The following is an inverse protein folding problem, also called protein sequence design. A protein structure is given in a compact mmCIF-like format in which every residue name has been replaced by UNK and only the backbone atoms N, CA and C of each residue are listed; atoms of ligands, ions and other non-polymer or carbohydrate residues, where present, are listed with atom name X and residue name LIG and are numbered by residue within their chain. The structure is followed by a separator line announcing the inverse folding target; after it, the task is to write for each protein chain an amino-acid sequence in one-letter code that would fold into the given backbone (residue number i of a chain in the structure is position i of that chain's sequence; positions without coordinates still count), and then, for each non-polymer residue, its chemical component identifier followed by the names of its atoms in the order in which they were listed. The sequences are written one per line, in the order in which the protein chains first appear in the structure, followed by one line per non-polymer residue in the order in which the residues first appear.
data_IF_441369313750
#
_entry.id   IF_441369313750
#
_cell.length_a   1.000
_cell.length_b   1.000
_cell.length_c   1.000
_cell.angle_alpha   90.00
_cell.angle_beta   90.00
_cell.angle_gamma   90.00
#
_symmetry.space_group_name_H-M   'P 1'
#
loop_
_entity.id
_entity.type
_entity.pdbx_description
1 polymer ?
#
# COMPACT_ATOMS: atom_id res chain seq x y z
N UNK A 1 -1.64 22.59 -6.89
CA UNK A 1 -1.38 22.67 -5.16
C UNK A 1 -1.79 21.04 -4.67
N UNK A 2 -1.50 20.60 -4.03
CA UNK A 2 -2.17 19.73 -3.07
C UNK A 2 -3.23 20.46 -2.24
N UNK A 3 -4.23 20.22 -1.62
CA UNK A 3 -4.73 20.92 -0.24
C UNK A 3 -5.33 19.72 0.55
N UNK A 4 -5.47 19.57 2.02
CA UNK A 4 -6.15 18.78 2.79
C UNK A 4 -7.24 19.81 3.04
N UNK A 5 -8.20 19.57 3.17
CA UNK A 5 -9.47 20.66 3.87
C UNK A 5 -10.02 21.47 2.90
N UNK A 6 -11.12 22.36 3.49
CA UNK A 6 -12.01 23.63 2.84
C UNK A 6 -11.03 24.37 1.97
N UNK A 7 -11.90 25.60 1.53
CA UNK A 7 -11.06 26.37 0.39
C UNK A 7 -10.54 27.44 1.27
N UNK A 8 -9.30 27.22 1.44
CA UNK A 8 -8.50 28.61 2.41
C UNK A 8 -9.04 30.04 1.96
N UNK A 9 -9.24 30.65 2.90
CA UNK A 9 -9.57 32.13 2.70
C UNK A 9 -8.33 33.20 2.15
N UNK A 10 -7.90 33.01 1.93
CA UNK A 10 -6.56 33.59 1.46
C UNK A 10 -6.77 32.98 0.07
N UNK A 11 -6.94 31.79 -0.33
CA UNK A 11 -7.42 31.45 -1.60
C UNK A 11 -8.59 32.06 -2.40
N UNK A 12 -9.87 32.28 -1.59
CA UNK A 12 -11.20 32.55 -1.80
C UNK A 12 -10.73 33.92 -1.90
N UNK A 13 -10.23 34.92 -1.20
CA UNK A 13 -10.03 36.42 -1.75
C UNK A 13 -9.03 36.45 -3.19
N UNK A 14 -7.71 35.86 -2.90
CA UNK A 14 -6.84 36.33 -4.16
C UNK A 14 -7.03 35.74 -5.24
N UNK A 15 -7.83 34.64 -5.62
CA UNK A 15 -7.72 33.74 -6.48
C UNK A 15 -6.19 33.32 -7.11
N UNK A 16 -5.40 32.96 -6.74
CA UNK A 16 -3.79 32.74 -6.95
C UNK A 16 -4.25 32.51 -9.00
N UNK A 17 -5.06 31.91 -9.63
CA UNK A 17 -4.87 31.74 -11.02
C UNK A 17 -5.16 30.20 -11.27
N UNK A 18 -6.18 29.73 -10.23
CA UNK A 18 -6.58 28.11 -10.40
C UNK A 18 -7.64 28.09 -11.47
N UNK A 19 -7.44 27.24 -12.33
CA UNK A 19 -8.07 27.14 -13.43
C UNK A 19 -9.28 26.02 -13.19
N UNK A 20 -9.03 24.97 -12.34
CA UNK A 20 -9.43 23.86 -11.86
C UNK A 20 -9.09 23.76 -10.34
N UNK A 21 -10.30 22.77 -9.94
CA UNK A 21 -9.87 21.90 -8.73
C UNK A 21 -10.07 20.59 -9.05
N UNK A 22 -9.45 19.57 -8.36
CA UNK A 22 -9.69 18.12 -8.45
C UNK A 22 -9.96 17.17 -7.26
N UNK A 23 -10.95 16.60 -6.80
CA UNK A 23 -10.89 15.84 -5.26
C UNK A 23 -10.97 14.85 -5.65
N UNK A 24 -9.77 13.66 -5.45
CA UNK A 24 -9.73 12.69 -5.94
C UNK A 24 -10.17 11.78 -4.29
N UNK A 25 -10.43 10.88 -4.34
CA UNK A 25 -11.24 10.31 -3.01
C UNK A 25 -11.20 8.73 -2.98
N UNK A 26 -10.31 8.31 -2.15
CA UNK A 26 -9.67 7.09 -2.40
C UNK A 26 -11.04 5.96 -1.80
N UNK A 27 -11.40 5.89 -0.13
CA UNK A 27 -12.36 5.62 0.36
C UNK A 27 -13.61 5.93 0.01
N UNK A 28 -14.63 5.18 0.04
CA UNK A 28 -15.88 5.56 0.13
C UNK A 28 -16.90 5.48 0.97
N UNK A 29 -15.74 5.83 2.28
CA UNK A 29 -16.52 6.04 3.62
C UNK A 29 -16.05 7.90 3.22
N UNK A 30 -15.13 8.03 2.84
CA UNK A 30 -14.51 9.31 2.79
C UNK A 30 -15.61 10.44 1.76
N UNK A 31 -16.69 9.69 0.58
CA UNK A 31 -17.83 10.68 0.06
C UNK A 31 -18.39 11.81 0.45
N UNK A 32 -18.65 11.85 1.99
CA UNK A 32 -19.78 12.83 2.02
C UNK A 32 -18.77 13.79 2.89
N UNK A 33 -17.50 14.06 3.40
CA UNK A 33 -15.95 14.77 3.33
C UNK A 33 -15.99 15.39 1.79
N UNK A 34 -15.68 14.45 0.82
CA UNK A 34 -15.44 14.91 -0.40
C UNK A 34 -16.27 15.97 -0.51
N UNK A 35 -18.14 15.88 -0.85
CA UNK A 35 -19.03 16.53 -0.96
C UNK A 35 -18.85 18.01 -0.21
N UNK A 36 -18.53 17.89 1.04
CA UNK A 36 -18.59 18.95 1.44
C UNK A 36 -17.63 19.95 0.97
N UNK A 37 -16.28 19.09 0.46
CA UNK A 37 -15.26 19.98 -0.21
C UNK A 37 -15.60 20.49 -1.74
N UNK A 38 -16.39 20.12 -2.00
CA UNK A 38 -16.92 20.20 -3.23
C UNK A 38 -18.00 21.53 -3.54
N UNK A 39 -18.62 21.58 -2.34
CA UNK A 39 -18.97 23.15 -2.24
C UNK A 39 -18.42 24.01 -1.82
N UNK A 40 -17.72 23.33 -0.77
CA UNK A 40 -16.53 24.58 -0.34
C UNK A 40 -15.97 25.41 -1.30
N UNK A 41 -15.42 24.78 -2.46
CA UNK A 41 -14.40 24.89 -3.43
C UNK A 41 -15.22 25.71 -4.80
N UNK A 42 -16.31 25.17 -4.73
CA UNK A 42 -17.46 25.70 -5.40
C UNK A 42 -17.29 27.07 -5.86
N UNK A 43 -17.03 27.74 -4.41
CA UNK A 43 -17.18 28.84 -4.46
C UNK A 43 -16.10 30.19 -5.49
N UNK A 44 -15.34 29.52 -5.66
CA UNK A 44 -14.19 30.09 -6.67
C UNK A 44 -14.64 30.25 -8.26
N UNK A 45 -15.84 29.50 -8.71
CA UNK A 45 -16.19 29.22 -9.52
C UNK A 45 -15.83 29.11 -10.61
N UNK A 46 -14.94 27.70 -10.33
CA UNK A 46 -14.00 27.38 -11.42
C UNK A 46 -14.63 26.06 -11.37
N UNK A 47 -13.95 25.10 -12.60
CA UNK A 47 -14.39 23.81 -12.89
C UNK A 47 -13.89 23.15 -11.52
N UNK A 48 -14.76 21.96 -10.99
CA UNK A 48 -14.62 21.54 -10.08
C UNK A 48 -14.53 19.95 -10.88
N UNK A 49 -13.63 18.63 -10.77
CA UNK A 49 -13.64 17.25 -10.57
C UNK A 49 -13.51 16.62 -9.42
N UNK A 50 -14.79 15.63 -9.02
CA UNK A 50 -14.54 14.81 -8.38
C UNK A 50 -14.64 13.21 -8.48
N UNK A 51 -13.29 12.14 -8.45
CA UNK A 51 -13.28 11.09 -8.97
C UNK A 51 -12.24 10.18 -7.73
N UNK A 52 -11.62 9.45 -8.62
CA UNK A 52 -10.42 8.50 -7.88
C UNK A 52 -11.02 7.23 -7.54
N UNK A 53 -10.30 6.80 -6.48
CA UNK A 53 -10.38 4.89 -6.62
C UNK A 53 -12.21 4.35 -6.16
N UNK A 54 -12.44 5.64 -4.88
CA UNK A 54 -13.68 5.37 -4.29
C UNK A 54 -15.43 5.16 -5.28
N UNK A 55 -14.97 5.93 -6.25
CA UNK A 55 -15.82 5.66 -7.88
C UNK A 55 -15.45 5.02 -9.16
N UNK A 56 -15.03 4.05 -8.27
CA UNK A 56 -14.25 2.87 -9.49
C UNK A 56 -13.18 3.19 -10.68
N UNK A 57 -12.39 4.86 -10.28
CA UNK A 57 -11.59 5.53 -11.28
C UNK A 57 -10.18 4.78 -10.58
N UNK A 58 -9.91 3.41 -10.88
CA UNK A 58 -8.60 3.02 -10.60
C UNK A 58 -7.41 2.72 -11.49
N UNK A 59 -8.06 2.72 -13.17
CA UNK A 59 -7.51 1.91 -13.67
C UNK A 59 -6.95 2.58 -14.89
N UNK A 60 -7.00 4.42 -14.76
CA UNK A 60 -6.30 4.70 -15.12
C UNK A 60 -5.21 5.35 -15.57
N UNK A 61 -4.40 5.84 -16.17
CA UNK A 61 -3.15 6.44 -16.58
C UNK A 61 -2.44 7.06 -15.17
N UNK A 62 -1.42 6.91 -15.11
CA UNK A 62 -0.60 8.00 -13.54
C UNK A 62 -0.32 8.87 -14.15
N UNK A 63 -0.47 9.88 -13.84
CA UNK A 63 0.78 11.13 -13.80
C UNK A 63 1.47 11.80 -11.99
N UNK A 64 2.42 12.15 -12.23
CA UNK A 64 3.07 12.09 -10.97
C UNK A 64 2.63 13.47 -10.41
N UNK A 65 2.65 13.33 -9.11
CA UNK A 65 2.32 14.88 -8.61
C UNK A 65 0.62 15.19 -8.49
N UNK A 66 0.37 14.85 -9.10
CA UNK A 66 -1.39 15.16 -9.20
C UNK A 66 -2.02 14.81 -8.24
N UNK A 67 -2.23 13.90 -7.64
CA UNK A 67 -3.13 13.44 -6.87
C UNK A 67 -2.14 12.55 -5.14
N UNK A 68 -0.79 12.54 -5.42
CA UNK A 68 0.08 11.68 -4.46
C UNK A 68 1.15 12.34 -4.36
N UNK A 69 1.54 12.30 -3.23
CA UNK A 69 3.09 13.18 -3.11
C UNK A 69 4.27 12.75 -4.13
N UNK A 70 5.19 13.78 -4.22
CA UNK A 70 6.08 13.56 -5.09
C UNK A 70 7.03 12.02 -4.51
N UNK A 71 7.06 11.22 -5.69
CA UNK A 71 8.21 9.92 -4.97
C UNK A 71 7.66 8.72 -5.09
N UNK A 72 6.23 9.14 -5.23
CA UNK A 72 4.94 7.91 -5.21
C UNK A 72 4.96 7.64 -6.82
N UNK A 73 5.05 6.70 -6.97
CA UNK A 73 4.32 5.62 -8.43
C UNK A 73 3.56 4.67 -8.60
N UNK A 74 3.24 4.67 -9.68
CA UNK A 74 2.35 3.24 -10.23
C UNK A 74 2.91 3.47 -11.87
N UNK A 75 3.54 2.09 -11.61
CA UNK A 75 4.35 1.51 -12.91
C UNK A 75 3.29 0.11 -13.41
N UNK A 76 2.28 -0.10 -12.43
CA UNK A 76 0.92 -1.08 -13.21
C UNK A 76 -0.44 -0.91 -12.24
N UNK A 77 -1.50 -0.70 -12.84
CA UNK A 77 -2.77 -1.35 -12.32
C UNK A 77 -3.22 -2.57 -12.37
N UNK A 78 -4.09 -3.00 -11.49
CA UNK A 78 -4.64 -3.81 -11.27
C UNK A 78 -3.77 -5.12 -10.54
N UNK A 79 -4.64 -6.43 -10.29
CA UNK A 79 -4.29 -7.93 -10.28
C UNK A 79 -4.87 -8.56 -10.04
N UNK A 80 -4.12 -9.63 -10.96
CA UNK A 80 -4.99 -10.97 -11.30
C UNK A 80 -5.45 -11.74 -10.02
N UNK A 81 -4.90 -11.56 -8.71
CA UNK A 81 -5.93 -12.09 -7.76
C UNK A 81 -7.74 -11.04 -7.49
N UNK A 82 -8.29 -12.59 -7.49
CA UNK A 82 -9.70 -12.27 -6.92
C UNK A 82 -9.74 -11.84 -5.34
N UNK A 83 -9.33 -11.25 -4.53
CA UNK A 83 -8.96 -11.25 -3.17
C UNK A 83 -10.86 -10.95 -2.93
N UNK A 84 -11.39 -11.79 -1.65
CA UNK A 84 -12.70 -10.83 -1.66
C UNK A 84 -13.01 -9.55 -0.53
N UNK A 85 -11.83 -9.35 0.26
CA UNK A 85 -11.77 -8.04 0.57
C UNK A 85 -11.45 -6.74 -0.30
N UNK A 86 -10.74 -7.05 -1.14
CA UNK A 86 -10.35 -6.10 -2.09
C UNK A 86 -10.99 -5.60 -3.39
N UNK A 87 -11.08 -4.47 -3.41
CA UNK A 87 -11.27 -3.98 -4.54
C UNK A 87 -11.13 -3.62 -6.18
N UNK A 88 -9.61 -3.53 -5.88
CA UNK A 88 -9.03 -3.19 -7.31
C UNK A 88 -8.85 -4.12 -8.26
N UNK A 89 -9.09 -5.63 -8.16
CA UNK A 89 -9.89 -6.12 -9.31
C UNK A 89 -10.88 -6.00 -9.92
N UNK A 90 -11.39 -5.12 -9.00
CA UNK A 90 -13.45 -5.11 -9.52
C UNK A 90 -13.29 -3.88 -10.35
N UNK A 91 -12.11 -3.07 -10.36
CA UNK A 91 -12.60 -2.16 -11.06
C UNK A 91 -11.05 -1.77 -12.05
N UNK A 92 -10.39 -3.04 -12.36
CA UNK A 92 -9.30 -3.49 -12.99
C UNK A 92 -9.82 -4.60 -14.02
N UNK A 93 -9.67 -4.79 -14.94
CA UNK A 93 -9.83 -5.96 -16.18
C UNK A 93 -8.37 -6.67 -16.03
N UNK A 94 -8.23 -7.31 -14.83
CA UNK A 94 -6.99 -7.58 -14.48
C UNK A 94 -5.80 -7.04 -14.82
N UNK A 95 -4.45 -7.14 -14.75
CA UNK A 95 -3.18 -6.43 -14.63
C UNK A 95 -3.01 -5.97 -15.84
N UNK A 96 -3.05 -4.07 -15.62
CA UNK A 96 -2.27 -3.79 -16.59
C UNK A 96 -0.95 -3.04 -16.58
N UNK A 97 -0.09 -2.97 -17.19
CA UNK A 97 1.65 -2.43 -16.91
C UNK A 97 1.08 -1.08 -17.38
N UNK A 98 1.54 0.22 -17.02
CA UNK A 98 1.77 1.54 -17.33
C UNK A 98 3.23 2.13 -17.84
N UNK A 99 3.23 3.04 -18.48
CA UNK A 99 4.35 3.93 -18.99
C UNK A 99 5.27 4.23 -17.08
N UNK A 100 6.43 3.90 -17.45
CA UNK A 100 6.62 3.66 -16.21
C UNK A 100 7.34 5.29 -15.86
N UNK A 101 6.70 5.93 -14.72
CA UNK A 101 7.11 7.26 -14.34
C UNK A 101 8.06 7.35 -13.25
N UNK A 102 9.04 8.13 -12.76
CA UNK A 102 10.26 8.23 -12.11
C UNK A 102 9.33 8.01 -10.36
N UNK A 103 9.86 7.73 -9.74
CA UNK A 103 9.32 7.78 -8.19
C UNK A 103 10.40 6.62 -7.23
N UNK A 104 10.23 6.39 -6.22
CA UNK A 104 11.15 5.31 -5.07
C UNK A 104 9.85 4.89 -4.47
N UNK A 105 9.04 4.75 -4.11
CA UNK A 105 7.76 4.49 -3.52
C UNK A 105 6.66 3.71 -4.45
N UNK A 106 7.17 2.25 -4.59
CA UNK A 106 6.06 1.70 -5.53
C UNK A 106 4.46 1.56 -5.07
N UNK A 107 3.19 2.08 -5.76
CA UNK A 107 2.27 1.48 -5.32
C UNK A 107 1.13 0.55 -5.88
N UNK A 108 1.93 -0.04 -6.86
CA UNK A 108 0.95 -1.46 -7.68
C UNK A 108 0.16 -2.05 -7.08
N UNK A 109 -0.85 -2.93 -7.46
CA UNK A 109 -1.59 -3.63 -6.21
C UNK A 109 -0.61 -4.75 -6.82
N UNK A 110 0.09 -4.86 -7.71
CA UNK A 110 1.03 -6.52 -7.46
C UNK A 110 2.20 -6.11 -8.59
N UNK A 111 3.18 -5.46 -8.51
CA UNK A 111 4.40 -5.65 -9.26
C UNK A 111 5.05 -6.85 -9.56
N UNK A 112 4.78 -8.15 -8.80
CA UNK A 112 5.52 -9.09 -9.48
C UNK A 112 4.74 -9.82 -10.37
N UNK A 113 3.34 -9.32 -10.03
CA UNK A 113 2.40 -9.98 -11.74
C UNK A 113 2.39 -9.26 -13.01
N UNK A 114 3.63 -8.17 -13.12
CA UNK A 114 3.83 -7.56 -14.08
C UNK A 114 4.83 -8.67 -14.52
N UNK A 115 5.11 -8.23 -16.26
CA UNK A 115 6.20 -9.37 -17.23
C UNK A 115 7.36 -8.90 -16.46
N UNK A 116 8.20 -10.13 -16.72
CA UNK A 116 9.78 -9.78 -16.16
C UNK A 116 10.73 -8.78 -16.57
N UNK A 117 10.36 -8.64 -18.09
CA UNK A 117 10.84 -7.08 -18.48
C UNK A 117 10.31 -5.90 -18.31
N UNK A 118 9.19 -5.73 -17.80
CA UNK A 118 8.76 -4.64 -16.84
C UNK A 118 8.95 -4.48 -15.69
N UNK A 119 9.06 -6.17 -14.61
CA UNK A 119 9.84 -5.92 -13.66
C UNK A 119 11.14 -5.35 -13.71
N UNK A 120 12.05 -5.61 -14.60
CA UNK A 120 13.27 -5.28 -14.50
C UNK A 120 13.56 -3.88 -14.58
N UNK A 121 12.35 -3.23 -16.05
CA UNK A 121 13.03 -1.88 -15.78
C UNK A 121 12.35 -1.02 -15.04
N UNK A 122 11.32 -1.38 -14.34
CA UNK A 122 11.10 -0.61 -12.98
C UNK A 122 12.12 -1.01 -12.09
N UNK A 123 13.16 -1.80 -11.59
CA UNK A 123 14.30 -2.30 -11.01
C UNK A 123 15.30 -1.36 -11.12
N UNK A 124 15.77 -1.42 -12.56
CA UNK A 124 16.53 -0.01 -13.40
C UNK A 124 16.24 1.15 -12.84
N UNK A 125 14.81 1.40 -13.08
CA UNK A 125 14.14 2.74 -13.00
C UNK A 125 14.39 3.37 -11.06
N UNK A 126 14.41 2.42 -10.58
CA UNK A 126 14.25 2.41 -8.87
C UNK A 126 16.09 2.41 -8.39
N UNK A 127 17.25 1.77 -9.47
CA UNK A 127 18.21 1.84 -8.50
C UNK A 127 19.02 3.18 -9.09
N UNK A 128 18.61 4.18 -9.99
CA UNK A 128 19.09 5.17 -10.59
C UNK A 128 18.56 6.61 -9.51
N UNK A 129 17.72 6.11 -8.55
CA UNK A 129 16.75 7.07 -7.98
C UNK A 129 17.73 7.31 -6.82
N UNK A 130 17.50 9.01 -6.40
CA UNK A 130 18.72 9.57 -4.83
C UNK A 130 17.97 8.65 -3.35
N UNK A 131 16.63 8.40 -3.89
CA UNK A 131 16.21 7.90 -2.57
C UNK A 131 15.75 6.30 -2.96
N UNK A 132 16.13 5.16 -1.57
CA UNK A 132 15.98 3.98 -1.33
C UNK A 132 14.46 3.77 -1.46
N UNK A 133 14.47 2.70 -2.79
CA UNK A 133 13.02 1.85 -3.07
C UNK A 133 12.82 1.28 -1.99
N UNK A 134 11.16 1.50 -1.80
CA UNK A 134 9.69 1.31 -0.68
C UNK A 134 8.67 0.50 -2.06
N UNK A 135 8.52 -0.67 -1.35
CA UNK A 135 7.34 -1.17 -2.42
C UNK A 135 5.81 -1.40 -1.26
N UNK A 136 5.30 0.06 -0.95
CA UNK A 136 4.10 -0.17 -0.30
C UNK A 136 3.00 -0.26 -0.59
N UNK A 137 2.68 -0.55 -2.34
CA UNK A 137 1.47 -1.25 -2.83
C UNK A 137 1.76 -2.29 -2.62
N UNK A 138 2.51 -3.03 -1.90
CA UNK A 138 3.06 -4.53 -1.19
C UNK A 138 3.46 -5.54 -2.84
N UNK A 139 3.74 -6.48 -2.30
CA UNK A 139 4.75 -7.68 -3.51
C UNK A 139 3.73 -9.09 -3.07
N UNK A 140 3.31 -9.60 -4.09
CA UNK A 140 2.81 -10.92 -3.56
C UNK A 140 3.67 -12.15 -3.70
N UNK A 141 3.79 -12.77 -2.64
CA UNK A 141 4.48 -13.65 -1.45
C UNK A 141 4.87 -15.15 -2.66
N UNK A 142 3.60 -15.48 -3.08
CA UNK A 142 3.28 -16.51 -3.87
C UNK A 142 4.09 -16.46 -5.26
N UNK A 143 4.13 -14.83 -5.95
CA UNK A 143 4.60 -15.22 -6.67
C UNK A 143 6.37 -14.62 -6.85
N UNK A 144 6.87 -14.12 -5.60
CA UNK A 144 8.24 -14.16 -5.53
C UNK A 144 9.27 -15.36 -6.25
N UNK A 145 10.19 -14.43 -7.23
CA UNK A 145 11.31 -15.86 -7.14
C UNK A 145 12.88 -15.12 -7.11
N UNK A 146 13.49 -16.49 -6.58
CA UNK A 146 14.67 -16.01 -6.09
C UNK A 146 15.33 -14.71 -6.85
N UNK A 147 15.34 -14.41 -7.92
CA UNK A 147 16.34 -13.73 -8.94
C UNK A 147 15.56 -11.92 -8.74
N UNK A 148 14.19 -12.19 -8.54
CA UNK A 148 13.66 -11.07 -8.35
C UNK A 148 14.11 -10.20 -6.84
N UNK A 149 14.14 -11.18 -5.85
CA UNK A 149 13.93 -11.20 -4.68
C UNK A 149 16.35 -10.66 -4.49
N UNK A 150 16.79 -11.27 -4.95
CA UNK A 150 18.53 -10.70 -5.54
C UNK A 150 18.22 -9.17 -5.78
N UNK A 151 17.54 -8.70 -6.73
CA UNK A 151 17.68 -7.53 -7.89
C UNK A 151 16.99 -6.35 -6.40
N UNK A 152 15.72 -6.69 -5.56
CA UNK A 152 15.11 -5.98 -4.49
C UNK A 152 16.68 -5.75 -3.57
N UNK A 153 17.13 -6.40 -3.50
CA UNK A 153 18.39 -6.59 -2.37
C UNK A 153 19.32 -5.55 -3.38
N UNK A 154 20.19 -5.75 -4.45
CA UNK A 154 21.19 -4.84 -5.20
C UNK A 154 20.33 -3.32 -4.83
N UNK A 155 19.36 -3.10 -5.43
CA UNK A 155 18.61 -1.73 -5.18
C UNK A 155 18.36 -1.31 -4.17
N UNK A 156 19.20 -1.64 -3.02
CA UNK A 156 18.98 -1.31 -1.46
C UNK A 156 17.77 -1.00 -1.08
N UNK A 157 17.10 -1.62 -1.29
CA UNK A 157 15.16 -1.65 -0.06
C UNK A 157 15.65 -1.11 0.84
N UNK A 158 14.54 -0.46 1.01
CA UNK A 158 14.52 0.37 2.53
C UNK A 158 13.40 -0.61 2.88
N UNK A 159 11.90 -0.36 2.30
CA UNK A 159 10.88 -1.25 2.65
C UNK A 159 10.49 -1.90 1.71
N UNK A 160 10.10 -3.21 2.17
CA UNK A 160 8.90 -3.91 1.47
C UNK A 160 7.80 -4.42 2.11
N UNK A 161 6.71 -4.91 1.86
CA UNK A 161 5.45 -5.77 2.14
C UNK A 161 4.80 -6.30 1.81
N UNK A 162 5.23 -7.99 2.47
CA UNK A 162 3.92 -8.92 1.95
C UNK A 162 2.61 -8.98 2.01
N UNK A 163 2.33 -10.00 1.56
CA UNK A 163 0.08 -9.95 2.67
C UNK A 163 0.13 -10.74 3.30
N UNK A 164 -0.04 -11.29 4.27
CA UNK A 164 -0.59 -12.48 5.04
C UNK A 164 -2.33 -12.02 5.62
N UNK A 165 -3.22 -11.98 4.44
CA UNK A 165 -5.07 -11.84 4.57
C UNK A 165 -5.58 -13.15 4.74
N UNK A 166 -5.14 -13.71 4.53
CA UNK A 166 -5.91 -15.23 4.13
C UNK A 166 -5.33 -16.65 5.00
N UNK A 167 -5.67 -17.97 5.20
CA UNK A 167 -4.70 -18.86 6.41
C UNK A 167 -3.72 -19.41 4.80
N UNK A 168 -4.58 -19.44 3.81
CA UNK A 168 -3.15 -19.96 2.74
C UNK A 168 -2.45 -19.21 2.14
N UNK A 169 -1.86 -17.69 2.72
CA UNK A 169 -1.26 -17.19 2.11
C UNK A 169 0.09 -17.48 3.41
N UNK A 170 0.33 -18.22 4.56
CA UNK A 170 1.00 -18.83 5.11
C UNK A 170 2.29 -19.21 4.38
N UNK A 171 2.37 -20.25 4.10
CA UNK A 171 2.92 -21.14 3.49
C UNK A 171 3.99 -20.63 2.53
N UNK A 172 3.22 -19.73 1.42
CA UNK A 172 3.94 -18.83 0.70
C UNK A 172 4.89 -17.36 0.89
N UNK A 173 4.07 -17.41 2.50
CA UNK A 173 4.72 -16.26 3.31
C UNK A 173 6.57 -17.04 3.56
N UNK A 174 6.19 -18.18 4.40
CA UNK A 174 7.72 -18.65 5.02
C UNK A 174 8.44 -18.92 3.75
N UNK A 175 8.13 -19.49 2.58
CA UNK A 175 9.11 -19.74 1.27
C UNK A 175 9.65 -18.42 0.75
N UNK A 176 8.92 -17.04 1.02
CA UNK A 176 9.36 -16.14 0.88
C UNK A 176 10.43 -15.77 1.57
N UNK A 177 9.99 -15.78 3.01
CA UNK A 177 10.87 -15.35 3.89
C UNK A 177 12.48 -16.23 3.65
N UNK A 178 12.24 -17.36 3.37
CA UNK A 178 13.79 -18.28 3.04
C UNK A 178 14.37 -17.81 1.83
N UNK A 179 13.52 -17.15 0.52
CA UNK A 179 14.13 -16.40 -0.72
C UNK A 179 14.66 -15.40 -0.69
N UNK A 180 13.94 -14.46 0.52
CA UNK A 180 14.52 -13.21 1.02
C UNK A 180 16.22 -13.29 1.77
N UNK A 181 16.16 -14.49 2.76
CA UNK A 181 17.66 -14.33 3.15
C UNK A 181 18.76 -15.05 2.79
N UNK A 182 17.95 -15.64 1.74
CA UNK A 182 19.06 -16.26 0.51
C UNK A 182 19.28 -14.93 -0.21
N UNK A 183 18.96 -14.28 -0.55
CA UNK A 183 19.14 -13.03 -1.57
C UNK A 183 20.07 -12.10 -0.13
N UNK A 184 20.14 -12.47 0.99
CA UNK A 184 21.17 -11.21 1.94
C UNK A 184 20.39 -10.09 2.49
N UNK A 185 18.77 -10.57 2.52
CA UNK A 185 18.06 -10.03 3.62
C UNK A 185 18.10 -10.13 4.75
N UNK A 186 18.10 -9.80 6.02
CA UNK A 186 18.26 -10.26 7.34
C UNK A 186 17.20 -9.69 8.21
N UNK A 187 16.47 -10.38 9.11
CA UNK A 187 15.26 -10.06 10.35
C UNK A 187 16.14 -8.55 11.15
N UNK A 188 17.12 -8.64 11.46
CA UNK A 188 17.69 -7.57 11.91
C UNK A 188 17.73 -5.85 11.38
N UNK A 189 17.65 -5.77 10.28
CA UNK A 189 17.28 -4.68 9.24
C UNK A 189 15.66 -4.55 9.00
N UNK A 190 14.54 -5.21 9.63
CA UNK A 190 13.10 -4.81 9.43
C UNK A 190 12.91 -4.04 8.30
N UNK A 191 13.43 -4.46 7.18
CA UNK A 191 13.40 -3.86 5.83
C UNK A 191 12.26 -5.19 5.20
N UNK A 192 12.30 -6.66 5.39
CA UNK A 192 10.76 -7.13 4.80
C UNK A 192 10.12 -7.01 5.88
N UNK A 193 8.61 -6.82 5.56
CA UNK A 193 7.56 -6.45 6.24
C UNK A 193 6.28 -6.82 5.65
N UNK A 194 5.41 -7.19 6.23
CA UNK A 194 3.93 -7.91 5.99
C UNK A 194 2.98 -7.45 6.54
N UNK A 195 1.74 -6.83 5.89
CA UNK A 195 0.72 -6.27 6.32
C UNK A 195 -0.24 -8.13 6.68
N UNK A 196 -1.05 -7.88 7.77
CA UNK A 196 -1.96 -9.14 8.05
C UNK A 196 -3.22 -8.20 8.53
N UNK A 197 -4.15 -8.96 8.08
CA UNK A 197 -5.72 -8.75 7.50
C UNK A 197 -6.05 -9.10 8.68
N UNK A 198 -6.55 -8.01 9.58
CA UNK A 198 -7.38 -8.65 11.10
C UNK A 198 -8.95 -7.71 11.15
N UNK A 199 -10.06 -8.15 11.91
CA UNK A 199 -11.23 -7.79 12.26
C UNK A 199 -11.63 -7.59 10.93
N UNK A 200 -11.88 -8.35 9.64
CA UNK A 200 -12.84 -9.20 9.41
C UNK A 200 -14.02 -10.08 10.11
N UNK A 201 -15.03 -9.60 9.39
CA UNK A 201 -16.38 -10.61 9.52
C UNK A 201 -16.17 -12.53 10.17
N UNK A 202 -16.39 -12.93 11.09
CA UNK A 202 -16.10 -14.08 11.76
C UNK A 202 -13.76 -14.48 12.14
N UNK A 203 -13.32 -13.34 12.11
CA UNK A 203 -12.25 -13.01 12.19
C UNK A 203 -12.43 -13.09 14.05
N UNK A 204 -11.39 -13.58 14.84
CA UNK A 204 -11.16 -13.60 16.41
C UNK A 204 -9.53 -12.61 16.89
N UNK A 205 -9.41 -12.61 17.93
CA UNK A 205 -8.17 -11.69 18.17
C UNK A 205 -6.87 -12.80 18.27
N UNK A 206 -7.54 -14.20 18.70
CA UNK A 206 -6.52 -15.17 18.99
C UNK A 206 -6.07 -15.55 17.11
N UNK A 207 -6.96 -15.48 16.70
CA UNK A 207 -6.58 -15.91 15.26
C UNK A 207 -5.87 -14.74 14.66
N UNK A 208 -5.80 -13.53 14.82
CA UNK A 208 -5.64 -12.17 14.32
C UNK A 208 -3.81 -12.31 14.73
N UNK A 209 -4.03 -12.57 16.21
CA UNK A 209 -2.68 -12.67 17.16
C UNK A 209 -2.01 -14.48 16.52
N UNK A 210 -2.24 -15.23 16.13
CA UNK A 210 -1.77 -16.33 15.43
C UNK A 210 -0.76 -15.67 14.09
N UNK A 211 -1.43 -15.64 13.55
CA UNK A 211 -1.62 -14.37 12.18
C UNK A 211 -0.01 -14.15 12.04
N UNK A 212 -0.07 -12.56 13.18
CA UNK A 212 0.98 -11.58 13.33
C UNK A 212 2.00 -12.17 13.95
N UNK A 213 2.01 -12.92 14.54
CA UNK A 213 2.96 -14.24 15.52
C UNK A 213 3.77 -14.86 14.40
N UNK A 214 3.47 -15.77 13.37
CA UNK A 214 3.49 -16.39 12.64
C UNK A 214 4.15 -15.91 11.27
N UNK A 215 3.74 -14.49 11.21
CA UNK A 215 4.34 -13.70 10.61
C UNK A 215 5.86 -13.19 10.72
N UNK A 216 6.32 -12.75 12.12
CA UNK A 216 7.53 -12.86 13.11
C UNK A 216 8.32 -14.08 12.99
N UNK A 217 7.37 -14.99 12.87
CA UNK A 217 8.58 -16.48 12.40
C UNK A 217 9.03 -16.37 11.31
N UNK A 218 8.25 -16.13 10.29
CA UNK A 218 8.18 -16.06 8.37
C UNK A 218 9.76 -15.05 9.09
N UNK A 219 10.17 -14.40 9.34
CA UNK A 219 11.13 -13.39 9.62
C UNK A 219 10.83 -11.95 8.90
N UNK A 220 9.30 -11.77 8.67
CA UNK A 220 8.55 -10.07 8.67
C UNK A 220 8.05 -9.55 10.09
N UNK A 221 8.48 -8.03 9.60
CA UNK A 221 7.93 -7.40 10.32
C UNK A 221 6.62 -7.22 10.17
N UNK A 222 5.61 -7.82 11.31
CA UNK A 222 4.04 -7.85 11.18
C UNK A 222 3.57 -6.27 11.20
N UNK A 223 2.30 -6.18 10.43
CA UNK A 223 1.77 -4.97 10.50
C UNK A 223 0.60 -4.99 10.40
N UNK A 224 -0.29 -4.60 11.44
CA UNK A 224 -1.82 -5.27 11.75
C UNK A 224 -2.39 -4.24 10.61
N UNK A 225 -2.95 -4.87 9.37
CA UNK A 225 -3.94 -3.89 8.82
C UNK A 225 -5.54 -4.41 9.30
N UNK A 226 -5.86 -3.57 9.76
CA UNK A 226 -7.40 -3.55 10.50
C UNK A 226 -8.16 -3.17 9.47
N UNK A 227 -9.28 -4.28 8.68
CA UNK A 227 -10.47 -4.43 7.97
C UNK A 227 -11.11 -3.22 7.90
N UNK A 228 -11.59 -2.53 6.83
CA UNK A 228 -12.79 -1.76 6.79
C UNK A 228 -13.37 -2.10 5.62
N UNK A 229 -15.14 -1.73 5.57
CA UNK A 229 -16.00 -2.16 4.64
C UNK A 229 -16.28 -0.40 3.87
N UNK A 230 -17.35 -0.73 3.57
CA UNK A 230 -17.32 0.54 2.51
C UNK A 230 -17.88 1.64 3.32
N UNK A 231 -18.52 1.32 4.57
CA UNK A 231 -19.17 2.28 5.55
C UNK A 231 -17.85 2.84 6.50
N UNK A 232 -16.83 2.00 6.19
CA UNK A 232 -15.50 2.52 7.29
C UNK A 232 -15.33 2.34 8.65
N UNK A 233 -16.25 1.78 8.98
CA UNK A 233 -16.73 1.47 10.40
C UNK A 233 -16.05 0.07 10.86
N UNK A 234 -14.92 0.95 12.67
CA UNK A 234 -13.99 0.36 12.81
C UNK A 234 -14.42 -0.24 14.48
N UNK A 235 -14.64 -1.23 14.52
CA UNK A 235 -14.36 -1.67 16.48
C UNK A 235 -13.60 -0.99 17.27
N UNK A 236 -13.80 -0.14 18.10
CA UNK A 236 -12.78 0.48 19.17
C UNK A 236 -11.98 -1.03 19.39
N UNK A 237 -12.64 -2.11 19.71
CA UNK A 237 -11.50 -2.78 20.32
C UNK A 237 -10.44 -3.42 19.34
N UNK A 238 -10.66 -3.91 18.54
CA UNK A 238 -9.76 -4.13 17.20
C UNK A 238 -8.96 -2.96 16.74
N UNK A 239 -9.78 -1.75 17.22
CA UNK A 239 -8.70 -0.60 17.04
C UNK A 239 -7.26 -0.60 18.16
N UNK A 240 -7.90 -1.05 19.14
CA UNK A 240 -6.74 -1.05 20.29
C UNK A 240 -5.73 -2.21 20.43
N UNK A 241 -6.51 -3.38 19.63
CA UNK A 241 -5.49 -4.77 19.46
C UNK A 241 -4.16 -3.73 18.43
N UNK A 242 -5.21 -3.61 16.84
CA UNK A 242 -3.92 -2.62 15.68
C UNK A 242 -3.27 -1.86 16.22
N UNK A 243 -3.26 -0.96 17.36
CA UNK A 243 -2.05 0.11 17.53
C UNK A 243 -1.10 -0.86 18.00
N UNK A 244 -1.19 -2.10 18.95
CA UNK A 244 -0.26 -3.01 19.93
C UNK A 244 0.63 -3.39 18.64
N UNK A 245 0.00 -3.94 17.30
CA UNK A 245 0.69 -4.60 16.23
C UNK A 245 1.00 -3.53 15.41
N UNK A 246 0.76 -2.42 15.01
CA UNK A 246 1.82 -1.19 14.58
C UNK A 246 2.77 -0.22 14.89
N UNK A 247 2.63 -0.01 16.69
CA UNK A 247 3.44 0.48 17.09
C UNK A 247 5.21 0.14 17.15
N UNK A 248 5.94 0.83 16.72
CA UNK A 248 7.57 0.33 16.46
C UNK A 248 8.22 -0.46 17.81
N UNK A 249 7.89 0.65 18.71
CA UNK A 249 8.60 0.00 19.85
C UNK A 249 7.97 -1.10 20.56
N UNK A 250 6.73 -1.66 20.54
CA UNK A 250 5.86 -2.67 20.74
C UNK A 250 5.79 -3.51 20.12
N UNK A 251 6.39 -3.59 18.67
CA UNK A 251 6.58 -4.79 17.50
C UNK A 251 8.13 -4.94 17.90
N UNK A 252 8.60 -4.05 18.43
CA UNK A 252 10.01 -4.50 18.17
C UNK A 252 10.08 -5.25 19.40
N UNK A 253 9.59 -5.19 20.94
CA UNK A 253 9.56 -6.00 22.16
C UNK A 253 8.84 -7.40 21.50
N UNK A 254 7.45 -7.76 20.76
CA UNK A 254 6.96 -8.82 20.50
C UNK A 254 8.07 -9.31 19.61
N UNK A 255 8.75 -8.80 18.45
CA UNK A 255 9.70 -9.56 17.71
C UNK A 255 10.67 -10.00 18.32
N UNK A 256 11.26 -9.60 19.58
CA UNK A 256 12.37 -10.35 20.21
C UNK A 256 11.34 -11.41 21.19
N UNK A 257 10.70 -11.26 21.04
CA UNK A 257 9.31 -12.25 22.12
C UNK A 257 9.45 -13.43 21.66
N UNK A 258 9.26 -13.69 20.21
CA UNK A 258 8.61 -14.49 19.40
C UNK A 258 9.51 -15.03 18.06
N UNK A 259 9.97 -14.09 17.63
CA UNK A 259 11.41 -14.14 16.95
C UNK A 259 12.04 -15.27 17.24
N UNK A 260 12.19 -16.37 16.83
CA UNK A 260 13.53 -17.49 17.69
C UNK A 260 14.63 -16.52 17.12
N UNK A 261 15.34 -16.87 18.10
CA UNK A 261 17.25 -16.33 18.15
C UNK A 261 17.44 -17.01 16.93
N UNK A 262 18.25 -16.04 15.86
CA UNK A 262 19.13 -16.97 14.80
C UNK A 262 20.26 -17.32 15.15
#
# INVERSE_FOLDING_TARGET
MAFIGPLPREIEKSNPGIKEVHISVTFTYDIPKAEKLYKSWSRLGVPIEMGGPAFGDRNGDFVPGQYLKPGYTFTSRGCNNKCWFCSAWRDTNGLRELEIKDGWNILDDNILGTSDHHFMTVMDMLHRQPERPIFTGGIEAKLLRPWQAKLMKEIKTRRLYCAYDTPDDYEPLVEAGKIFRAAGFTTASHVLSCYVLIGYRGDTFEKAKSRLIDTIRAGFVPYAMLYRDKGGQVDPEWRAFQREWCRPQIVGVKMREYGGGD
#
